data_IF_893199425551
#
_entry.id   IF_893199425551
#
_cell.length_a   1.000
_cell.length_b   1.000
_cell.length_c   1.000
_cell.angle_alpha   90.00
_cell.angle_beta   90.00
_cell.angle_gamma   90.00
#
_symmetry.space_group_name_H-M   'P 1'
#
loop_
_entity.id
_entity.type
_entity.pdbx_description
1 polymer ?
#
# COMPACT_ATOMS: atom_id res chain seq x y z
N UNK A 1 -7.61 11.12 21.01
CA UNK A 1 -6.61 11.79 22.72
C UNK A 1 -7.55 12.17 23.88
N UNK A 2 -8.74 12.03 23.71
CA UNK A 2 -9.84 12.41 24.68
C UNK A 2 -10.00 11.08 25.89
N UNK A 3 -9.53 9.66 25.58
CA UNK A 3 -9.46 8.47 25.66
C UNK A 3 -9.17 8.04 27.04
N UNK A 4 -7.83 8.59 27.42
CA UNK A 4 -6.58 7.93 27.46
C UNK A 4 -6.88 8.48 29.29
N UNK A 5 -7.80 9.19 29.44
CA UNK A 5 -7.83 10.10 31.01
C UNK A 5 -8.81 9.56 31.93
N UNK A 6 -9.38 8.74 31.23
CA UNK A 6 -11.06 7.94 31.97
C UNK A 6 -10.36 6.65 32.78
N UNK A 7 -10.27 6.71 34.17
CA UNK A 7 -10.40 5.86 34.73
C UNK A 7 -11.27 4.41 33.91
N UNK A 8 -10.69 3.38 34.38
CA UNK A 8 -11.29 2.10 33.97
C UNK A 8 -12.55 1.74 33.81
N UNK A 9 -13.52 1.95 35.01
CA UNK A 9 -15.05 1.86 34.91
C UNK A 9 -15.64 3.01 34.16
N UNK A 10 -15.20 3.99 33.90
CA UNK A 10 -15.27 5.01 32.81
C UNK A 10 -15.24 4.54 31.48
N UNK A 11 -14.22 3.75 31.12
CA UNK A 11 -13.55 3.24 29.78
C UNK A 11 -14.75 1.75 29.36
N UNK A 12 -15.06 1.00 30.77
CA UNK A 12 -15.81 -0.45 30.88
C UNK A 12 -17.35 0.48 30.29
N UNK A 13 -17.64 1.12 30.92
CA UNK A 13 -19.25 2.05 30.63
C UNK A 13 -19.58 2.71 29.69
N UNK A 14 -18.47 3.34 28.97
CA UNK A 14 -18.37 3.65 27.59
C UNK A 14 -18.72 2.33 26.47
N UNK A 15 -17.72 1.70 26.56
CA UNK A 15 -17.60 0.62 26.17
C UNK A 15 -18.99 -0.12 25.93
N UNK A 16 -19.76 -0.17 26.87
CA UNK A 16 -20.99 -1.25 26.99
C UNK A 16 -22.17 -0.35 26.42
N UNK A 17 -22.24 1.11 26.36
CA UNK A 17 -22.85 2.16 26.04
C UNK A 17 -22.80 1.86 24.49
N UNK A 18 -21.72 1.97 24.06
CA UNK A 18 -21.38 1.92 22.81
C UNK A 18 -21.94 0.51 22.11
N UNK A 19 -22.08 -0.34 22.61
CA UNK A 19 -22.77 -1.79 22.33
C UNK A 19 -23.88 -1.80 22.36
N UNK A 20 -24.39 -1.41 23.03
CA UNK A 20 -26.00 -1.38 23.00
C UNK A 20 -26.86 0.15 22.12
N UNK A 21 -26.11 0.85 21.37
CA UNK A 21 -26.30 1.30 20.35
C UNK A 21 -25.97 0.94 18.71
N UNK A 22 -25.23 -0.50 18.99
CA UNK A 22 -24.77 -0.91 17.75
C UNK A 22 -25.97 -1.54 16.57
N UNK A 23 -26.15 -1.06 15.49
CA UNK A 23 -27.02 -1.61 14.68
C UNK A 23 -27.38 -3.44 14.24
N UNK A 24 -26.21 -4.04 14.19
CA UNK A 24 -25.91 -5.13 14.25
C UNK A 24 -25.07 -5.55 15.53
N UNK A 25 -25.85 -7.29 15.58
CA UNK A 25 -24.84 -7.84 16.22
C UNK A 25 -23.68 -7.93 16.49
N UNK A 26 -22.97 -8.10 16.88
CA UNK A 26 -21.34 -8.20 16.96
C UNK A 26 -20.51 -9.21 17.84
N UNK A 27 -20.40 -10.12 17.57
CA UNK A 27 -19.82 -10.84 18.93
C UNK A 27 -17.97 -11.14 18.32
N UNK A 28 -17.82 -11.67 19.80
CA UNK A 28 -16.13 -12.53 19.31
C UNK A 28 -16.14 -13.11 18.34
N UNK A 29 -17.46 -14.36 18.22
CA UNK A 29 -16.90 -15.39 17.34
C UNK A 29 -16.99 -14.85 15.66
N UNK A 30 -18.08 -13.34 15.44
CA UNK A 30 -18.18 -12.81 14.23
C UNK A 30 -16.46 -12.04 13.67
N UNK A 31 -15.64 -11.36 14.78
CA UNK A 31 -14.59 -11.14 14.75
C UNK A 31 -13.54 -11.76 14.59
N UNK A 32 -13.69 -13.13 15.28
CA UNK A 32 -12.54 -14.62 15.31
C UNK A 32 -12.49 -14.68 13.28
N UNK A 33 -14.21 -14.77 12.80
CA UNK A 33 -14.09 -15.07 12.10
C UNK A 33 -13.55 -14.54 10.53
N UNK A 34 -14.01 -13.06 10.78
CA UNK A 34 -13.82 -11.97 9.72
C UNK A 34 -11.95 -12.08 9.89
N UNK A 35 -11.39 -12.05 10.95
CA UNK A 35 -10.22 -11.98 10.92
C UNK A 35 -9.36 -13.72 10.42
N UNK A 36 -10.04 -14.42 10.49
CA UNK A 36 -9.51 -15.81 9.85
C UNK A 36 -9.67 -15.83 8.23
N UNK A 37 -10.51 -15.05 7.77
CA UNK A 37 -11.34 -15.07 6.11
C UNK A 37 -10.46 -13.96 5.61
N UNK A 38 -10.20 -12.62 5.72
CA UNK A 38 -9.31 -11.44 5.25
C UNK A 38 -7.48 -12.37 5.95
N UNK A 39 -7.16 -13.20 6.22
CA UNK A 39 -5.80 -13.44 6.77
C UNK A 39 -5.82 -14.67 5.60
N UNK A 40 -6.60 -15.62 5.15
CA UNK A 40 -6.82 -16.54 4.56
C UNK A 40 -6.66 -16.25 3.24
N UNK A 41 -7.37 -14.66 2.90
CA UNK A 41 -7.47 -14.31 1.69
C UNK A 41 -6.31 -13.21 1.12
N UNK A 42 -6.18 -12.28 1.82
CA UNK A 42 -5.36 -11.18 1.60
C UNK A 42 -3.97 -11.55 2.84
N UNK A 43 -3.97 -12.02 3.65
CA UNK A 43 -2.75 -12.42 4.38
C UNK A 43 -2.64 -11.40 5.66
N UNK A 44 -3.94 -10.34 5.73
CA UNK A 44 -4.35 -9.19 6.54
C UNK A 44 -4.17 -9.76 8.00
N UNK A 45 -2.95 -9.62 9.13
CA UNK A 45 -3.01 -9.81 10.53
C UNK A 45 -3.74 -8.76 10.95
N UNK A 46 -5.08 -9.05 11.81
CA UNK A 46 -5.84 -8.18 12.65
C UNK A 46 -5.87 -8.24 14.03
N UNK A 47 -5.57 -7.65 14.76
CA UNK A 47 -5.31 -7.06 16.36
C UNK A 47 -6.87 -7.19 16.44
N UNK A 48 -6.97 -7.41 18.16
CA UNK A 48 -8.14 -7.11 18.91
C UNK A 48 -8.48 -6.01 18.74
N UNK A 49 -7.06 -5.11 18.91
CA UNK A 49 -7.55 -3.35 18.59
C UNK A 49 -7.98 -3.09 17.33
N UNK A 50 -8.33 -3.64 16.66
CA UNK A 50 -9.09 -3.26 15.28
C UNK A 50 -10.52 -3.70 15.29
N UNK A 51 -11.16 -4.11 16.75
CA UNK A 51 -12.87 -4.72 16.64
C UNK A 51 -13.58 -3.94 16.11
N UNK A 52 -13.62 -2.50 16.28
CA UNK A 52 -14.31 -1.65 16.18
C UNK A 52 -14.43 -1.09 14.85
N UNK A 53 -12.90 -0.78 14.07
CA UNK A 53 -12.91 -0.85 12.72
C UNK A 53 -13.20 -2.00 11.88
N UNK A 54 -13.60 -3.18 12.49
CA UNK A 54 -14.05 -4.05 11.34
C UNK A 54 -15.64 -3.93 11.68
N UNK A 55 -16.12 -3.63 13.01
CA UNK A 55 -17.30 -3.61 12.78
C UNK A 55 -17.79 -2.49 11.83
N UNK A 56 -17.48 -1.14 11.99
CA UNK A 56 -17.62 0.04 11.36
C UNK A 56 -17.86 -0.46 9.94
N UNK A 57 -16.71 -1.10 9.36
CA UNK A 57 -16.36 -1.51 7.83
C UNK A 57 -17.38 -2.16 7.17
N UNK A 58 -17.34 -3.71 8.01
CA UNK A 58 -18.26 -4.59 7.34
C UNK A 58 -19.74 -4.57 7.45
N UNK A 59 -19.96 -3.71 8.93
CA UNK A 59 -21.48 -3.20 8.81
C UNK A 59 -22.11 -2.42 7.77
N UNK A 60 -21.04 -1.62 7.26
CA UNK A 60 -21.13 -0.68 6.09
C UNK A 60 -21.13 -1.52 4.73
N UNK A 61 -20.90 -2.66 4.64
CA UNK A 61 -21.00 -3.87 3.53
C UNK A 61 -22.31 -4.54 3.51
N UNK A 62 -22.98 -5.07 4.86
CA UNK A 62 -23.81 -5.33 5.35
C UNK A 62 -24.95 -4.76 4.90
N UNK A 63 -25.20 -3.60 4.65
CA UNK A 63 -26.50 -2.35 4.75
C UNK A 63 -25.88 -2.74 3.18
N UNK A 64 -25.00 -2.23 2.63
CA UNK A 64 -24.87 -2.17 1.08
C UNK A 64 -25.46 -3.38 0.39
N UNK A 65 -25.36 -4.39 0.58
CA UNK A 65 -25.80 -5.69 0.32
C UNK A 65 -27.43 -5.87 0.47
N UNK A 66 -27.93 -5.83 1.64
CA UNK A 66 -29.45 -5.52 2.39
C UNK A 66 -29.70 -7.20 3.68
N UNK A 67 -28.11 -6.98 3.82
CA UNK A 67 -28.48 -8.23 4.43
C UNK A 67 -28.52 -7.93 5.94
N UNK A 68 -28.94 -8.56 6.88
CA UNK A 68 -29.25 -7.84 8.24
C UNK A 68 -28.62 -8.44 9.28
N UNK A 69 -27.75 -9.13 9.35
CA UNK A 69 -26.24 -9.74 10.41
C UNK A 69 -25.09 -9.91 10.13
N UNK A 70 -24.16 -10.20 10.70
CA UNK A 70 -22.81 -10.42 10.31
C UNK A 70 -22.62 -11.53 9.78
N UNK A 71 -23.47 -12.85 10.65
CA UNK A 71 -23.50 -14.02 10.35
C UNK A 71 -24.07 -14.26 9.20
N UNK A 72 -24.87 -13.74 8.62
CA UNK A 72 -25.68 -13.83 7.01
C UNK A 72 -24.52 -13.71 6.24
N UNK A 73 -23.88 -12.16 5.99
CA UNK A 73 -23.29 -11.72 5.65
C UNK A 73 -22.17 -12.40 5.59
N UNK A 74 -21.32 -13.13 6.30
CA UNK A 74 -20.20 -14.29 6.42
C UNK A 74 -20.93 -15.30 5.73
N UNK A 75 -21.52 -15.61 6.01
CA UNK A 75 -22.12 -17.10 5.00
C UNK A 75 -22.31 -16.87 3.68
N UNK A 76 -22.96 -15.51 3.33
CA UNK A 76 -23.42 -15.67 1.91
C UNK A 76 -21.68 -15.17 1.28
N UNK A 77 -20.70 -14.62 2.35
CA UNK A 77 -19.34 -14.15 1.86
C UNK A 77 -18.75 -15.59 0.93
N UNK A 78 -18.92 -16.50 2.53
CA UNK A 78 -17.82 -17.93 1.89
C UNK A 78 -18.47 -18.90 0.90
N UNK A 79 -20.21 -18.40 0.00
CA UNK A 79 -21.01 -19.40 -0.48
C UNK A 79 -19.97 -18.74 -2.36
N UNK A 80 -20.62 -19.76 -3.07
CA UNK A 80 -20.37 -19.40 -3.98
C UNK A 80 -21.30 -18.43 -4.99
N UNK A 81 -22.45 -17.33 -4.21
CA UNK A 81 -23.28 -16.61 -4.70
C UNK A 81 -23.28 -15.07 -4.52
N UNK A 82 -21.69 -14.87 -3.94
CA UNK A 82 -21.28 -13.46 -3.92
C UNK A 82 -20.87 -12.64 -4.55
N UNK A 83 -20.99 -12.78 -5.88
CA UNK A 83 -20.29 -12.14 -6.86
C UNK A 83 -19.90 -10.81 -6.80
N UNK A 84 -18.32 -11.19 -6.47
CA UNK A 84 -17.57 -10.04 -6.50
C UNK A 84 -17.41 -9.62 -4.68
N UNK A 85 -17.78 -9.69 -4.13
CA UNK A 85 -17.83 -9.40 -2.69
C UNK A 85 -17.00 -9.32 -1.77
N UNK A 86 -15.73 -10.44 -2.26
CA UNK A 86 -14.69 -11.22 -1.85
C UNK A 86 -13.77 -9.56 -1.98
N UNK A 87 -13.71 -9.15 -3.11
CA UNK A 87 -12.77 -7.44 -3.89
C UNK A 87 -13.38 -6.80 -2.75
N UNK A 88 -14.80 -6.37 -2.40
CA UNK A 88 -15.52 -5.59 -1.39
C UNK A 88 -15.15 -5.72 -0.11
N UNK A 89 -14.65 -6.60 0.46
CA UNK A 89 -14.78 -6.99 1.56
C UNK A 89 -13.63 -7.05 2.16
N UNK A 90 -12.43 -7.00 1.04
CA UNK A 90 -11.09 -7.04 1.07
C UNK A 90 -10.81 -5.79 1.46
N UNK A 91 -11.39 -4.89 0.18
CA UNK A 91 -11.18 -3.36 -0.13
C UNK A 91 -11.60 -2.70 1.22
N UNK A 92 -12.79 -2.69 2.21
CA UNK A 92 -13.36 -2.38 3.52
C UNK A 92 -12.72 -2.32 4.57
N UNK A 93 -11.38 -3.75 4.46
CA UNK A 93 -10.30 -3.91 5.43
C UNK A 93 -9.13 -3.64 5.38
N UNK A 94 -8.96 -2.91 3.65
CA UNK A 94 -7.09 -2.67 3.69
C UNK A 94 -7.65 -1.04 4.66
N UNK A 95 -5.97 -0.51 5.10
CA UNK A 95 -5.79 0.66 5.68
C UNK A 95 -4.96 1.46 4.31
N UNK A 96 -5.38 2.51 3.54
CA UNK A 96 -4.52 2.80 2.49
C UNK A 96 -3.83 3.97 2.46
N UNK A 97 -3.10 4.55 4.41
CA UNK A 97 -2.83 5.96 4.55
C UNK A 97 -1.45 6.21 4.08
N UNK A 98 -1.64 6.84 3.03
CA UNK A 98 -0.19 7.54 2.13
C UNK A 98 -0.54 9.21 1.72
N UNK A 99 0.87 9.42 1.44
CA UNK A 99 1.20 10.44 1.10
C UNK A 99 2.58 10.79 0.09
N UNK A 100 2.14 11.96 -0.73
CA UNK A 100 3.57 12.60 -1.10
C UNK A 100 4.78 12.55 -0.45
N UNK A 101 5.83 12.25 -0.86
CA UNK A 101 7.28 11.96 -0.47
C UNK A 101 6.98 11.80 0.93
N UNK A 102 6.59 10.83 1.38
CA UNK A 102 6.71 9.68 2.95
C UNK A 102 7.70 8.89 2.80
N UNK A 103 8.38 9.37 4.04
CA UNK A 103 9.82 9.15 4.01
C UNK A 103 10.74 9.43 3.26
N UNK A 104 10.85 10.65 3.13
CA UNK A 104 11.23 11.23 1.51
C UNK A 104 12.76 11.17 1.56
N UNK A 105 13.51 10.48 3.03
CA UNK A 105 14.91 10.02 2.57
C UNK A 105 15.12 9.51 1.30
N UNK A 106 13.96 8.17 0.99
CA UNK A 106 14.27 7.47 0.38
C UNK A 106 14.50 7.96 -1.42
N UNK A 107 14.03 9.18 -1.55
CA UNK A 107 13.98 9.63 -2.73
C UNK A 107 15.28 10.38 -3.36
N UNK A 108 16.30 10.59 -2.85
CA UNK A 108 17.48 10.91 -2.98
C UNK A 108 18.39 9.74 -3.62
N UNK A 109 18.12 8.54 -2.22
CA UNK A 109 18.85 7.66 -2.59
C UNK A 109 18.77 6.94 -4.35
N UNK A 110 17.36 6.75 -4.54
CA UNK A 110 16.70 6.32 -5.85
C UNK A 110 17.09 7.20 -6.97
N UNK A 111 16.74 8.45 -6.58
CA UNK A 111 17.63 9.73 -7.99
C UNK A 111 18.77 9.44 -8.11
N UNK A 112 19.94 9.30 -7.19
CA UNK A 112 21.28 9.17 -7.43
C UNK A 112 21.83 7.34 -8.20
N UNK A 113 20.47 6.71 -7.75
CA UNK A 113 20.60 5.19 -7.94
C UNK A 113 20.29 5.05 -9.32
N UNK A 114 19.32 5.60 -10.05
CA UNK A 114 18.83 5.16 -11.38
C UNK A 114 19.35 6.28 -12.41
N UNK A 115 20.16 7.63 -11.78
CA UNK A 115 21.20 7.49 -13.28
C UNK A 115 22.51 7.11 -13.63
N UNK A 116 22.60 6.16 -12.36
CA UNK A 116 24.09 5.46 -12.59
C UNK A 116 23.60 4.03 -13.54
N UNK A 117 22.81 3.53 -13.78
CA UNK A 117 21.81 2.21 -14.52
C UNK A 117 21.71 2.87 -16.21
N UNK A 118 21.51 1.43 -16.93
CA UNK A 118 21.90 1.22 -17.82
C UNK A 118 19.82 0.91 -18.10
N UNK A 119 19.14 2.14 -19.74
CA UNK A 119 18.08 2.38 -19.84
C UNK A 119 17.64 1.33 -20.51
N UNK A 120 16.01 1.33 -20.95
CA UNK A 120 15.26 1.40 -20.02
C UNK A 120 15.27 1.17 -18.66
N UNK A 121 15.00 1.87 -17.43
CA UNK A 121 14.98 1.87 -15.53
C UNK A 121 13.68 1.36 -15.62
N UNK A 122 13.10 0.02 -14.97
CA UNK A 122 12.62 -0.40 -14.12
C UNK A 122 12.11 -0.38 -12.85
N UNK A 123 10.73 0.28 -12.56
CA UNK A 123 10.52 0.31 -11.08
C UNK A 123 9.10 0.02 -10.69
N UNK A 124 9.38 -0.84 -9.30
CA UNK A 124 8.04 -1.36 -8.80
C UNK A 124 7.58 -0.96 -7.44
N UNK A 125 6.31 -0.67 -7.39
CA UNK A 125 5.85 -0.14 -6.53
C UNK A 125 4.59 -1.09 -5.64
N UNK A 126 5.05 -2.00 -4.94
CA UNK A 126 4.07 -2.94 -4.59
C UNK A 126 2.56 -2.79 -3.50
N UNK A 127 2.84 -1.46 -3.23
CA UNK A 127 1.46 -1.27 -2.55
C UNK A 127 1.15 0.39 -2.74
N UNK A 128 0.85 0.35 -3.93
CA UNK A 128 0.60 1.49 -4.46
C UNK A 128 -0.53 2.63 -3.59
N UNK A 129 -1.18 2.20 -3.10
CA UNK A 129 -2.37 2.99 -2.57
C UNK A 129 -2.77 3.47 -3.52
N UNK A 130 -3.48 5.14 -2.79
CA UNK A 130 -4.08 6.05 -3.65
C UNK A 130 -2.77 6.55 -4.63
N UNK A 131 -1.59 5.98 -5.02
CA UNK A 131 -1.09 6.51 -5.86
C UNK A 131 0.28 7.44 -5.41
N UNK A 132 0.11 8.17 -4.39
CA UNK A 132 0.62 9.27 -3.81
C UNK A 132 2.66 8.85 -4.27
N UNK A 133 2.78 7.44 -3.59
CA UNK A 133 4.08 6.96 -3.98
C UNK A 133 4.59 6.38 -5.43
N UNK A 134 3.88 6.22 -5.72
CA UNK A 134 4.36 5.65 -7.42
C UNK A 134 4.07 7.39 -8.00
N UNK A 135 3.72 8.09 -8.11
CA UNK A 135 3.70 9.35 -8.47
C UNK A 135 5.17 9.61 -7.77
N UNK A 136 5.06 9.84 -6.68
CA UNK A 136 6.71 11.02 -6.07
C UNK A 136 7.76 10.12 -6.62
N UNK A 137 7.94 8.77 -6.94
CA UNK A 137 9.01 7.80 -8.10
C UNK A 137 8.92 8.45 -9.49
N UNK A 138 8.06 8.74 -9.80
CA UNK A 138 7.71 9.58 -11.00
C UNK A 138 8.21 10.74 -11.34
N UNK A 139 7.87 11.59 -10.19
CA UNK A 139 8.22 13.17 -9.72
C UNK A 139 9.96 13.10 -9.69
N UNK A 140 10.38 12.27 -8.66
CA UNK A 140 11.89 11.52 -8.81
C UNK A 140 12.74 11.88 -9.75
N UNK A 141 12.10 10.68 -10.46
CA UNK A 141 12.71 10.34 -11.84
C UNK A 141 13.12 11.64 -12.68
N UNK A 142 11.72 12.48 -12.92
CA UNK A 142 11.67 13.71 -13.88
C UNK A 142 12.83 14.68 -13.34
N UNK A 143 12.82 14.96 -11.96
CA UNK A 143 13.69 15.46 -11.40
C UNK A 143 14.94 15.15 -11.52
N UNK A 144 15.33 13.69 -11.55
CA UNK A 144 16.73 13.13 -11.82
C UNK A 144 17.14 13.47 -12.77
N UNK A 145 16.73 13.58 -14.18
CA UNK A 145 16.53 13.39 -15.45
C UNK A 145 16.52 14.34 -15.95
N UNK A 146 16.03 15.55 -15.64
CA UNK A 146 16.12 17.16 -15.82
C UNK A 146 14.63 16.93 -16.97
N UNK A 147 13.79 16.10 -17.13
CA UNK A 147 12.73 16.19 -17.68
C UNK A 147 11.16 15.68 -17.54
N UNK A 148 10.16 15.43 -17.96
CA UNK A 148 9.35 14.63 -18.19
C UNK A 148 9.25 14.01 -18.45
N UNK A 149 9.96 13.14 -19.23
CA UNK A 149 9.91 11.80 -20.30
C UNK A 149 11.11 11.53 -19.27
N UNK A 150 11.34 10.95 -18.56
CA UNK A 150 12.57 9.98 -17.62
C UNK A 150 12.36 8.79 -18.90
N UNK A 151 13.52 8.15 -18.66
CA UNK A 151 13.72 6.54 -19.56
C UNK A 151 13.17 5.46 -18.70
N UNK A 152 12.46 5.86 -17.79
CA UNK A 152 11.78 5.20 -16.22
C UNK A 152 10.31 4.42 -16.89
N UNK A 153 10.38 3.31 -16.33
CA UNK A 153 8.96 2.50 -16.06
C UNK A 153 8.38 2.09 -15.20
N UNK A 154 7.36 2.59 -14.43
CA UNK A 154 7.01 2.19 -13.13
C UNK A 154 5.35 1.31 -13.13
N UNK A 155 5.78 -0.23 -12.86
CA UNK A 155 4.37 -0.89 -12.54
C UNK A 155 4.18 -0.63 -11.13
N UNK A 156 2.63 0.10 -10.70
CA UNK A 156 2.12 0.32 -9.34
C UNK A 156 1.14 -0.52 -9.39
N UNK A 157 1.60 -1.43 -7.99
CA UNK A 157 0.16 -2.64 -7.69
C UNK A 157 -0.40 -2.32 -6.30
N UNK A 158 -1.76 -2.40 -6.56
CA UNK A 158 -2.64 -3.32 -4.82
C UNK A 158 -3.27 -4.31 -4.94
N UNK A 159 -3.63 -4.48 -3.90
CA UNK A 159 -4.75 -5.87 -3.67
C UNK A 159 -6.44 -4.62 -3.69
N UNK A 160 -6.31 -3.86 -3.24
CA UNK A 160 -7.56 -2.67 -3.55
C UNK A 160 -7.63 -1.70 -4.42
N UNK A 161 -8.97 -2.58 -5.45
CA UNK A 161 -9.25 -2.10 -6.40
C UNK A 161 -9.65 -0.25 -6.60
N UNK A 162 -10.20 0.19 -5.85
CA UNK A 162 -10.74 1.40 -5.63
C UNK A 162 -9.33 1.98 -5.29
N UNK A 163 -8.81 2.16 -4.63
CA UNK A 163 -7.37 3.25 -4.53
C UNK A 163 -6.54 2.97 -6.08
N UNK A 164 -6.62 1.52 -6.51
CA UNK A 164 -5.86 1.82 -7.42
C UNK A 164 -6.81 2.21 -8.98
N UNK A 165 -8.03 2.51 -8.63
CA UNK A 165 -8.68 3.27 -9.25
C UNK A 165 -8.84 5.10 -8.96
N UNK A 166 -8.36 5.32 -8.17
CA UNK A 166 -8.45 6.80 -7.50
C UNK A 166 -6.83 6.86 -7.98
N UNK A 167 -5.94 6.33 -8.01
CA UNK A 167 -4.56 6.15 -8.29
C UNK A 167 -4.51 6.50 -9.76
N UNK A 168 -5.15 5.52 -10.65
CA UNK A 168 -5.19 5.90 -12.29
C UNK A 168 -5.59 7.05 -12.82
N UNK A 169 -6.66 7.77 -11.83
CA UNK A 169 -7.31 8.88 -12.28
C UNK A 169 -6.37 10.31 -12.24
N UNK A 170 -5.64 10.37 -11.00
CA UNK A 170 -4.59 10.86 -10.69
C UNK A 170 -5.08 12.25 -9.86
N UNK A 171 -6.33 12.45 -9.82
CA UNK A 171 -7.00 13.65 -8.90
C UNK A 171 -7.25 14.00 -7.69
N UNK A 172 -6.57 14.62 -7.25
CA UNK A 172 -6.55 14.58 -5.61
C UNK A 172 -7.19 15.91 -4.89
N UNK A 173 -7.65 16.42 -3.77
CA UNK A 173 -7.83 17.32 -2.98
C UNK A 173 -6.56 18.06 -3.13
N UNK A 174 -6.51 19.50 -2.71
CA UNK A 174 -5.30 20.45 -2.84
C UNK A 174 -4.79 20.30 -1.90
N UNK A 175 -5.05 19.77 -0.37
CA UNK A 175 -4.41 20.02 0.96
C UNK A 175 -3.92 18.86 0.78
N UNK A 176 -3.65 17.35 0.19
CA UNK A 176 -3.06 16.39 -0.24
C UNK A 176 -1.65 16.83 -0.97
N UNK A 177 -1.91 17.87 -1.06
CA UNK A 177 -0.30 18.47 -2.29
C UNK A 177 0.31 19.68 -1.48
N UNK A 178 -0.42 19.63 -0.07
CA UNK A 178 -0.30 21.87 0.06
C UNK A 178 1.43 21.51 0.64
N UNK A 179 1.91 20.12 1.21
CA UNK A 179 3.43 20.30 1.61
C UNK A 179 4.54 20.39 0.52
N UNK A 180 4.01 20.28 -0.49
CA UNK A 180 4.82 20.01 -2.09
C UNK A 180 5.49 21.27 -1.88
N UNK A 181 6.91 21.60 -2.26
CA UNK A 181 7.24 22.83 -2.72
C UNK A 181 6.50 23.61 -4.06
N UNK A 182 6.47 24.55 -4.37
CA UNK A 182 5.77 25.37 -4.97
C UNK A 182 6.34 25.21 -6.73
N UNK A 183 7.37 24.94 -6.29
CA UNK A 183 7.86 24.44 -8.38
C UNK A 183 7.44 22.86 -8.36
N UNK A 184 7.15 21.90 -7.58
CA UNK A 184 6.76 20.67 -7.27
C UNK A 184 5.27 21.28 -8.04
N UNK A 185 4.91 21.62 -7.49
CA UNK A 185 3.27 21.85 -7.85
C UNK A 185 2.75 22.42 -8.87
N UNK A 186 3.82 23.53 -9.86
CA UNK A 186 3.53 24.09 -10.85
C UNK A 186 4.35 22.89 -11.94
N UNK A 187 4.99 22.51 -11.45
CA UNK A 187 5.93 21.34 -12.40
C UNK A 187 4.88 20.21 -12.83
N UNK A 188 4.55 19.99 -11.38
CA UNK A 188 3.90 18.54 -11.76
C UNK A 188 2.26 17.84 -11.67
N UNK A 189 1.65 19.10 -11.28
CA UNK A 189 0.19 19.18 -10.87
C UNK A 189 -0.21 19.78 -12.17
N UNK A 190 -1.98 19.84 -12.17
CA UNK A 190 -2.88 20.98 -13.32
C UNK A 190 -3.97 21.32 -12.05
N UNK A 191 -4.07 22.85 -11.71
CA UNK A 191 -4.65 23.11 -10.98
C UNK A 191 -6.56 23.29 -11.81
N UNK A 192 -7.33 22.29 -10.90
CA UNK A 192 -8.57 22.59 -11.23
C UNK A 192 -9.15 24.04 -11.41
N UNK A 193 -10.29 24.19 -11.88
CA UNK A 193 -11.08 25.36 -12.54
C UNK A 193 -12.82 25.18 -12.35
N UNK A 194 -13.19 25.86 -11.80
CA UNK A 194 -15.07 25.68 -12.09
C UNK A 194 -15.39 24.51 -11.42
N UNK A 195 -15.81 23.78 -11.84
CA UNK A 195 -16.82 22.65 -11.05
C UNK A 195 -15.35 21.46 -9.95
N UNK A 196 -14.15 21.94 -10.78
CA UNK A 196 -12.62 21.47 -10.01
C UNK A 196 -11.76 22.00 -9.45
N UNK A 197 -12.36 23.06 -8.72
CA UNK A 197 -12.34 24.12 -7.95
C UNK A 197 -11.58 23.48 -6.70
N UNK A 198 -10.63 23.37 -5.84
CA UNK A 198 -9.97 22.83 -4.59
C UNK A 198 -9.55 21.52 -4.98
N UNK A 199 -9.23 20.83 -6.53
CA UNK A 199 -8.34 19.77 -6.51
C UNK A 199 -7.34 19.98 -7.57
N UNK A 200 -6.90 18.99 -7.73
CA UNK A 200 -5.48 19.07 -8.26
C UNK A 200 -5.12 18.03 -9.24
N UNK A 201 -4.66 17.80 -10.18
CA UNK A 201 -4.50 16.56 -10.88
C UNK A 201 -3.05 16.33 -11.58
N UNK A 202 -2.58 15.53 -11.41
CA UNK A 202 -1.29 15.00 -11.84
C UNK A 202 -0.99 14.87 -13.27
N UNK A 203 -0.19 15.78 -13.77
CA UNK A 203 0.19 15.99 -15.07
C UNK A 203 0.48 14.77 -16.49
N UNK A 204 -0.23 14.61 -17.47
CA UNK A 204 -0.29 13.26 -17.90
C UNK A 204 1.51 12.60 -18.24
N UNK A 205 2.38 13.19 -18.34
CA UNK A 205 3.46 13.13 -18.39
C UNK A 205 3.96 12.36 -17.44
N UNK A 206 3.56 12.04 -16.25
CA UNK A 206 3.65 11.21 -15.29
C UNK A 206 2.94 9.75 -15.30
N UNK A 207 1.62 10.54 -15.09
CA UNK A 207 0.77 9.43 -15.48
C UNK A 207 1.11 8.17 -16.43
N UNK A 208 1.74 8.40 -17.35
CA UNK A 208 1.84 7.73 -18.48
C UNK A 208 3.34 6.67 -18.30
N UNK A 209 3.78 7.05 -17.04
CA UNK A 209 5.06 6.65 -16.89
C UNK A 209 4.58 5.31 -15.90
N UNK A 210 3.40 5.39 -15.18
CA UNK A 210 3.02 4.50 -14.43
C UNK A 210 1.96 3.21 -14.77
N UNK A 211 1.90 2.44 -15.00
CA UNK A 211 1.12 1.17 -15.03
C UNK A 211 0.46 0.78 -13.84
N UNK A 212 -0.98 0.53 -13.54
CA UNK A 212 -1.38 0.12 -12.24
C UNK A 212 -2.27 -1.21 -12.42
N UNK A 213 -1.73 -1.95 -11.86
CA UNK A 213 -2.36 -3.36 -11.86
C UNK A 213 -2.57 -3.74 -10.66
N UNK A 214 -3.75 -4.30 -10.50
CA UNK A 214 -4.60 -5.35 -9.57
C UNK A 214 -3.09 -6.41 -9.39
N UNK A 215 -2.95 -6.77 -7.89
CA UNK A 215 -2.08 -7.82 -7.55
C UNK A 215 -1.64 -8.03 -5.74
N UNK A 216 -2.41 -9.36 -5.67
CA UNK A 216 -2.16 -9.49 -4.27
C UNK A 216 -0.59 -10.26 -3.70
N UNK A 217 0.08 -10.02 -2.81
CA UNK A 217 1.15 -10.26 -2.73
C UNK A 217 1.39 -11.83 -2.26
N UNK A 218 0.26 -12.70 -1.73
CA UNK A 218 0.49 -13.51 -1.36
C UNK A 218 -0.58 -14.72 -2.42
N UNK A 219 -0.52 -14.05 -3.98
CA UNK A 219 -0.86 -15.13 -4.67
C UNK A 219 0.40 -15.81 -5.13
N UNK A 220 0.34 -17.49 -5.76
CA UNK A 220 1.42 -18.50 -5.61
C UNK A 220 2.12 -17.37 -7.07
N UNK A 221 1.55 -16.89 -8.33
CA UNK A 221 2.40 -16.54 -9.17
C UNK A 221 1.96 -15.15 -9.04
N UNK A 222 2.69 -13.94 -9.65
CA UNK A 222 2.47 -12.73 -9.89
C UNK A 222 2.58 -12.72 -11.57
N UNK A 223 1.81 -12.31 -11.83
CA UNK A 223 1.98 -11.32 -13.45
C UNK A 223 2.96 -10.38 -13.98
N UNK A 224 3.65 -10.64 -12.97
CA UNK A 224 5.63 -10.12 -13.74
C UNK A 224 6.48 -10.73 -13.49
N UNK A 225 6.97 -10.31 -14.66
CA UNK A 225 7.91 -11.41 -15.32
C UNK A 225 9.64 -11.20 -15.36
N UNK A 226 9.54 -9.73 -15.50
CA UNK A 226 11.04 -8.94 -15.89
C UNK A 226 11.49 -8.55 -14.72
N UNK A 227 13.20 -8.65 -14.28
CA UNK A 227 13.45 -8.04 -13.19
C UNK A 227 13.38 -6.47 -13.23
N UNK A 228 13.22 -5.86 -11.92
CA UNK A 228 13.14 -4.09 -11.72
C UNK A 228 14.79 -4.19 -10.97
N UNK A 229 14.79 -2.59 -11.26
CA UNK A 229 16.06 -1.48 -10.89
C UNK A 229 15.69 -1.28 -9.16
N UNK A 230 14.51 -1.02 -9.03
CA UNK A 230 14.39 -0.76 -7.60
C UNK A 230 13.07 -1.62 -7.63
N UNK A 231 12.25 -1.97 -6.03
CA UNK A 231 11.22 -2.06 -5.60
C UNK A 231 10.93 -0.76 -4.54
N UNK A 232 10.07 -0.52 -4.33
CA UNK A 232 9.44 -0.01 -2.76
C UNK A 232 8.07 -1.42 -2.81
N UNK A 233 8.44 -1.83 -1.75
CA UNK A 233 7.20 -2.60 -0.44
C UNK A 233 7.63 -1.72 0.80
N UNK A 234 6.50 -0.86 0.93
CA UNK A 234 6.75 0.16 2.38
C UNK A 234 5.19 -0.01 2.58
N UNK A 235 5.46 -0.11 3.88
CA UNK A 235 4.22 0.01 4.88
C UNK A 235 3.36 -1.09 4.74
N UNK A 236 3.21 -1.86 4.18
CA UNK A 236 2.11 -3.17 3.93
C UNK A 236 3.00 -4.61 4.55
N UNK A 237 4.11 -4.72 4.91
CA UNK A 237 4.86 -6.18 4.94
C UNK A 237 4.37 -5.87 6.96
N UNK A 238 3.82 -5.09 7.29
CA UNK A 238 3.54 -4.66 8.79
C UNK A 238 2.05 -5.23 8.94
N UNK A 239 1.38 -5.51 7.93
CA UNK A 239 0.09 -6.81 8.27
C UNK A 239 0.02 -8.12 7.95
N UNK A 240 1.44 -8.45 7.59
CA UNK A 240 1.92 -9.44 7.45
C UNK A 240 2.64 -10.38 9.19
N UNK A 241 2.03 -11.36 9.08
CA UNK A 241 3.21 -12.24 10.07
C UNK A 241 4.42 -12.91 9.20
N UNK A 242 5.43 -12.79 10.22
CA UNK A 242 7.03 -13.65 9.79
C UNK A 242 7.27 -14.30 8.71
N UNK A 243 6.23 -15.54 8.30
CA UNK A 243 6.11 -16.30 7.78
C UNK A 243 5.92 -15.87 5.99
N UNK A 244 4.87 -14.93 6.23
CA UNK A 244 4.19 -14.56 5.07
C UNK A 244 5.07 -14.23 4.73
N UNK A 245 5.37 -12.79 5.31
CA UNK A 245 7.00 -11.74 4.89
C UNK A 245 7.96 -12.36 4.46
N UNK A 246 8.09 -13.30 4.92
CA UNK A 246 9.27 -14.11 4.35
C UNK A 246 8.94 -15.06 3.05
N UNK A 247 7.84 -15.74 3.05
CA UNK A 247 7.41 -16.18 1.62
C UNK A 247 7.44 -15.17 0.46
N UNK A 248 7.20 -14.02 0.63
CA UNK A 248 7.17 -12.52 -0.22
C UNK A 248 8.13 -11.79 -0.64
N UNK A 249 9.15 -11.67 0.13
CA UNK A 249 10.65 -11.46 0.17
C UNK A 249 11.11 -12.82 -0.74
N UNK A 250 11.07 -13.47 -0.44
CA UNK A 250 11.37 -15.23 -1.89
C UNK A 250 11.23 -14.76 -2.69
N UNK A 251 9.82 -14.03 -3.20
CA UNK A 251 9.38 -13.97 -4.27
C UNK A 251 9.70 -12.95 -4.88
N UNK A 252 10.40 -11.68 -4.45
CA UNK A 252 10.99 -10.35 -4.72
C UNK A 252 12.52 -10.75 -5.50
N UNK A 253 13.26 -11.44 -4.83
CA UNK A 253 14.44 -12.27 -5.07
C UNK A 253 15.10 -12.27 -6.23
N UNK A 254 13.76 -12.88 -6.75
CA UNK A 254 14.26 -13.40 -8.33
C UNK A 254 13.66 -12.09 -9.53
N UNK A 255 12.96 -11.16 -8.83
CA UNK A 255 12.34 -9.96 -9.69
C UNK A 255 13.54 -8.81 -9.36
N UNK A 256 14.87 -8.95 -8.47
CA UNK A 256 15.39 -7.72 -8.38
C UNK A 256 16.73 -8.18 -9.38
N UNK A 257 17.38 -7.19 -10.10
CA UNK A 257 18.56 -6.94 -11.10
C UNK A 257 19.52 -7.31 -9.99
N UNK A 258 20.72 -7.60 -10.35
CA UNK A 258 21.82 -7.44 -8.95
C UNK A 258 22.14 -6.28 -8.40
N UNK A 259 22.00 -5.26 -9.02
CA UNK A 259 21.90 -3.72 -8.42
C UNK A 259 21.40 -3.20 -7.76
N UNK A 260 19.93 -4.17 -8.02
CA UNK A 260 18.48 -3.63 -7.73
C UNK A 260 18.47 -3.56 -6.15
N UNK A 261 17.62 -2.36 -5.61
CA UNK A 261 17.42 -1.68 -4.36
C UNK A 261 15.95 -1.90 -3.95
N UNK A 262 15.75 -2.53 -2.86
CA UNK A 262 14.43 -3.07 -1.92
C UNK A 262 14.42 -1.51 -1.00
N UNK A 263 13.45 -0.77 -1.04
CA UNK A 263 12.92 0.41 -0.46
C UNK A 263 11.94 -0.48 0.56
N UNK A 264 12.26 -0.61 2.02
CA UNK A 264 11.28 -0.68 2.75
C UNK A 264 10.47 0.39 3.48
N UNK A 265 9.92 0.63 4.40
CA UNK A 265 8.63 1.52 5.08
C UNK A 265 9.57 1.42 6.64
N UNK A 266 9.97 2.43 7.30
CA UNK A 266 10.40 2.76 8.50
C UNK A 266 10.50 1.83 9.71
N UNK A 267 9.25 1.21 10.11
CA UNK A 267 8.80 0.04 10.61
C UNK A 267 9.59 -1.44 10.58
N UNK A 268 9.40 -1.38 8.97
CA UNK A 268 10.01 -2.56 8.43
C UNK A 268 11.34 -3.11 8.52
N UNK A 269 11.35 -4.49 9.13
CA UNK A 269 13.09 -4.55 9.39
C UNK A 269 13.26 -6.02 9.03
N UNK A 270 13.95 -6.38 7.44
CA UNK A 270 13.74 -7.51 6.40
C UNK A 270 15.22 -8.15 7.01
N UNK A 271 15.92 -8.15 7.47
CA UNK A 271 17.30 -8.39 8.05
C UNK A 271 17.17 -9.96 9.00
N UNK A 272 16.23 -9.90 9.89
CA UNK A 272 15.64 -11.24 10.38
C UNK A 272 14.47 -12.17 9.75
N UNK A 273 14.25 -11.70 8.59
CA UNK A 273 13.45 -12.54 7.49
C UNK A 273 13.63 -12.60 6.25
N UNK A 274 14.53 -12.55 5.67
CA UNK A 274 15.36 -12.72 4.63
C UNK A 274 16.40 -12.60 5.16
N UNK A 275 17.92 -13.89 3.96
CA UNK A 275 18.74 -14.01 3.95
C UNK A 275 19.00 -13.43 3.12
N UNK A 276 18.77 -13.40 2.36
CA UNK A 276 19.55 -13.22 0.63
C UNK A 276 19.58 -11.34 0.58
N UNK A 277 18.88 -10.96 1.60
CA UNK A 277 19.18 -9.36 1.51
C UNK A 277 20.21 -8.63 2.68
N UNK A 278 20.61 -7.58 2.49
CA UNK A 278 21.62 -7.27 3.22
C UNK A 278 20.90 -5.38 3.10
N UNK A 279 21.01 -4.56 4.75
CA UNK A 279 20.58 -3.16 5.03
C UNK A 279 21.90 -2.67 4.64
N UNK A 280 21.29 -1.81 3.59
CA UNK A 280 22.48 -0.30 3.14
C UNK A 280 22.30 0.87 4.50
N UNK A 281 21.27 0.50 5.36
CA UNK A 281 20.70 1.77 6.06
C UNK A 281 19.39 2.51 5.68
N UNK A 282 18.91 2.88 6.40
CA UNK A 282 17.84 3.98 5.81
C UNK A 282 16.29 3.00 5.59
N UNK A 283 16.08 1.97 5.98
CA UNK A 283 15.49 0.79 5.44
C UNK A 283 15.45 0.41 3.81
N UNK A 284 16.88 0.88 3.22
CA UNK A 284 16.79 0.65 1.77
C UNK A 284 17.81 -1.02 1.68
N UNK A 285 17.72 -1.90 1.21
CA UNK A 285 18.03 -3.38 1.12
C UNK A 285 18.92 -3.51 -0.70
N UNK A 286 19.48 -4.22 -0.94
CA UNK A 286 20.40 -4.98 -1.61
C UNK A 286 20.30 -6.64 -1.83
N UNK A 287 20.51 -6.93 -2.93
CA UNK A 287 20.88 -8.57 -2.67
C UNK A 287 22.12 -8.70 -2.15
N UNK A 288 22.11 -9.74 -1.10
CA UNK A 288 23.39 -10.16 -0.60
C UNK A 288 24.17 -10.57 -1.77
N UNK A 289 25.51 -10.23 -2.28
CA UNK A 289 26.41 -10.71 -2.86
C UNK A 289 26.97 -11.99 -2.48
N UNK A 290 26.87 -13.02 -2.73
CA UNK A 290 28.11 -14.32 -2.43
C UNK A 290 29.54 -13.84 -2.03
N UNK A 291 30.16 -13.93 -1.10
CA UNK A 291 31.64 -13.92 -0.91
C UNK A 291 32.76 -14.05 -1.82
N UNK A 292 32.48 -13.93 -3.25
CA UNK A 292 33.39 -14.11 -4.42
C UNK A 292 32.93 -12.62 -6.09
N UNK A 293 31.80 -11.47 -5.47
CA UNK A 293 31.47 -11.22 -6.48
C UNK A 293 31.72 -9.59 -5.94
N UNK A 294 32.92 -9.08 -5.76
CA UNK A 294 33.12 -7.47 -5.59
C UNK A 294 32.56 -6.79 -6.47
N UNK A 295 31.68 -5.36 -6.20
CA UNK A 295 31.24 -4.38 -6.81
C UNK A 295 32.19 -4.04 -8.04
N UNK A 296 32.56 -4.24 -9.63
CA UNK A 296 32.64 -3.05 -10.22
C UNK A 296 32.57 -2.30 -10.47
N UNK A 297 32.40 -0.91 -9.56
CA UNK A 297 31.82 0.49 -9.41
C UNK A 297 32.27 1.13 -10.71
#
# INVERSE_FOLDING_TARGET
VILDDLGNENKRMLKEKFQEEREFDFTAQDFARVRKLIYQHAGISLSDAKTDMVYSRVGRRIRTVGLNSFKDYLDWLESDQNEGEWENFTNALTTNLTSFFREEHHFPILAEHIKKLAKPIRIWCSASSTGEEPYTIAMTACEAFGTLKPPVEIIATDIDTNVLATAARGVYPFDRVSKLSEKRKKEFFQKGSGAQEGLVRVRNELRNLISFQQLNLLDNQWPIKEPFDAIFCRNVMIYFDKPTQSKILKKFVPLMKPHALLFAGHSENFLYVSTDLQLLGKTVYELKHGDGQKRQL
#
